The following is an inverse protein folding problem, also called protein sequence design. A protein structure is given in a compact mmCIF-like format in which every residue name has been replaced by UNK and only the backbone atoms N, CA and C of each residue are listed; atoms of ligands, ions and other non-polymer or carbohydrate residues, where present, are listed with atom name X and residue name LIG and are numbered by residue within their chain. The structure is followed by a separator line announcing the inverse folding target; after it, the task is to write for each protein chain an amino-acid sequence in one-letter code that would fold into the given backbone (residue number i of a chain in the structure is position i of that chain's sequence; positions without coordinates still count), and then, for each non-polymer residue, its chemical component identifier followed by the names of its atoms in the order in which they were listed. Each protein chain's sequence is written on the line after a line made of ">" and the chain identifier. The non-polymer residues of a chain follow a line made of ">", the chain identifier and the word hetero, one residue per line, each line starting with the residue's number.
data_IF_650667943272
#
_entry.id   IF_650667943272
#
_cell.length_a   1.000
_cell.length_b   1.000
_cell.length_c   1.000
_cell.angle_alpha   90.00
_cell.angle_beta   90.00
_cell.angle_gamma   90.00
#
_symmetry.space_group_name_H-M   'P 1'
#
loop_
_entity.id
_entity.type
_entity.pdbx_description
1 polymer ?
#
# COMPACT_ATOMS: atom_id res chain seq x y z
N UNK A 1 41.88 13.74 17.52
CA UNK A 1 40.69 13.48 17.47
C UNK A 1 39.62 13.16 16.45
N UNK A 2 39.19 11.97 17.26
CA UNK A 2 38.31 11.24 16.60
C UNK A 2 37.05 12.53 16.01
N UNK A 3 37.38 12.34 14.44
CA UNK A 3 36.07 13.22 13.98
C UNK A 3 34.54 11.93 14.37
N UNK A 4 33.56 12.42 15.23
CA UNK A 4 32.07 11.95 14.95
C UNK A 4 31.86 11.71 14.13
N UNK A 5 31.55 10.47 13.59
CA UNK A 5 30.66 9.79 12.55
C UNK A 5 29.47 10.89 12.63
N UNK A 6 29.09 11.18 11.17
CA UNK A 6 28.24 12.21 11.05
C UNK A 6 26.80 11.11 10.95
N UNK A 7 25.79 11.57 11.92
CA UNK A 7 24.52 10.87 11.94
C UNK A 7 23.31 11.45 10.82
N UNK A 8 22.85 10.25 10.51
CA UNK A 8 21.48 9.73 9.46
C UNK A 8 20.22 9.24 10.09
N UNK A 9 19.63 10.24 10.18
CA UNK A 9 18.46 9.29 11.09
C UNK A 9 16.92 9.21 9.18
N UNK A 10 16.56 7.80 9.61
CA UNK A 10 15.23 7.47 8.76
C UNK A 10 14.23 7.46 8.93
N UNK A 11 13.39 7.82 9.13
CA UNK A 11 11.89 7.95 9.29
C UNK A 11 11.05 6.64 8.75
N UNK A 12 10.93 5.61 8.76
CA UNK A 12 10.02 4.80 8.03
C UNK A 12 10.91 4.04 6.70
N UNK A 13 10.88 2.56 7.12
CA UNK A 13 11.62 1.64 6.18
C UNK A 13 10.78 1.24 4.96
N UNK A 14 10.04 1.86 4.57
CA UNK A 14 9.07 1.33 2.99
C UNK A 14 10.18 1.43 2.14
N UNK A 15 9.61 1.87 0.71
CA UNK A 15 10.21 1.76 -0.39
C UNK A 15 11.53 3.19 -0.29
N UNK A 16 10.96 3.98 0.14
CA UNK A 16 11.94 5.09 -0.07
C UNK A 16 13.29 5.14 1.41
N UNK A 17 12.72 5.05 2.55
CA UNK A 17 13.65 4.79 3.50
C UNK A 17 14.68 3.36 3.30
N UNK A 18 14.41 2.42 3.12
CA UNK A 18 14.96 1.08 2.52
C UNK A 18 15.97 1.53 1.87
N UNK A 19 15.81 1.90 0.57
CA UNK A 19 16.69 2.38 -0.36
C UNK A 19 17.77 3.51 -0.11
N UNK A 20 17.33 4.37 0.73
CA UNK A 20 17.86 5.28 1.44
C UNK A 20 19.01 4.85 2.12
N UNK A 21 18.59 4.06 3.19
CA UNK A 21 19.36 3.57 3.98
C UNK A 21 20.63 2.67 3.52
N UNK A 22 19.94 1.70 2.37
CA UNK A 22 21.34 0.81 1.76
C UNK A 22 22.41 1.87 0.88
N UNK A 23 21.73 2.72 0.26
CA UNK A 23 22.43 4.32 -0.74
C UNK A 23 23.85 4.48 0.16
N UNK A 24 23.35 4.51 1.74
CA UNK A 24 24.38 4.91 2.42
C UNK A 24 25.24 3.91 2.82
N UNK A 25 25.43 2.24 2.40
CA UNK A 25 26.20 1.34 3.48
C UNK A 25 27.14 1.55 3.30
N UNK A 26 28.01 2.33 2.20
CA UNK A 26 29.71 2.48 2.17
C UNK A 26 30.07 3.46 2.49
N UNK A 27 29.04 4.62 3.40
CA UNK A 27 29.76 6.07 3.44
C UNK A 27 29.92 5.80 5.29
N UNK A 28 30.90 6.50 5.58
CA UNK A 28 31.72 6.82 6.73
C UNK A 28 30.43 7.73 7.47
N UNK A 29 29.01 7.11 7.70
CA UNK A 29 27.77 7.94 8.49
C UNK A 29 27.92 7.13 9.18
N UNK A 30 27.17 7.47 10.38
CA UNK A 30 26.07 6.19 11.78
C UNK A 30 24.56 6.51 11.09
N UNK A 31 23.99 5.28 10.45
CA UNK A 31 22.47 5.08 9.94
C UNK A 31 21.79 4.72 10.93
N UNK A 32 20.48 5.16 11.62
CA UNK A 32 19.29 5.38 12.34
C UNK A 32 18.56 5.03 11.19
N UNK A 33 17.87 3.61 11.62
CA UNK A 33 16.31 3.47 11.22
C UNK A 33 15.26 3.81 11.80
N UNK A 34 13.93 4.43 12.00
CA UNK A 34 13.11 4.44 12.51
C UNK A 34 11.74 4.08 12.09
N UNK A 35 11.41 2.55 12.45
CA UNK A 35 10.54 2.20 11.73
C UNK A 35 9.09 1.72 12.91
N UNK A 36 7.77 1.93 12.37
CA UNK A 36 6.49 1.48 13.66
C UNK A 36 6.67 -0.17 13.67
N UNK A 37 6.95 -0.59 12.37
CA UNK A 37 7.06 -1.94 12.49
C UNK A 37 8.66 -2.58 12.07
N UNK A 38 8.47 -3.69 12.70
CA UNK A 38 10.01 -4.82 12.33
C UNK A 38 10.19 -5.25 10.96
N UNK A 39 9.24 -4.88 10.36
CA UNK A 39 9.22 -5.60 8.21
C UNK A 39 9.37 -4.14 7.36
N UNK A 40 9.86 -4.51 6.61
CA UNK A 40 10.01 -3.44 5.05
C UNK A 40 8.75 -4.96 4.25
N UNK A 41 7.58 -4.21 3.84
CA UNK A 41 6.58 -3.78 3.14
C UNK A 41 6.41 -4.41 1.27
N UNK A 42 6.09 -4.96 0.77
CA UNK A 42 5.99 -5.20 -0.52
C UNK A 42 4.48 -4.84 -1.31
N UNK A 43 4.65 -3.43 -0.58
CA UNK A 43 2.94 -3.17 -0.82
C UNK A 43 1.85 -3.41 -2.02
N UNK A 44 2.96 -3.53 -3.25
CA UNK A 44 2.27 -4.09 -4.62
C UNK A 44 1.51 -5.42 -4.37
N UNK A 45 2.02 -6.48 -3.64
CA UNK A 45 1.03 -7.63 -3.91
C UNK A 45 0.62 -7.69 -2.16
N UNK A 46 0.13 -6.44 -1.76
CA UNK A 46 -0.29 -6.25 -0.75
C UNK A 46 -2.24 -6.91 -0.67
N UNK A 47 -2.72 -6.93 -1.61
CA UNK A 47 -3.84 -6.94 -2.26
C UNK A 47 -3.64 -8.79 -1.86
N UNK A 48 -2.94 -9.38 -2.53
CA UNK A 48 -2.89 -10.99 -2.50
C UNK A 48 -3.06 -11.82 -0.94
N UNK A 49 -2.51 -10.67 -0.17
CA UNK A 49 -2.60 -11.22 1.55
C UNK A 49 -3.84 -10.71 1.78
N UNK A 50 -4.45 -9.88 1.61
CA UNK A 50 -6.13 -9.42 2.08
C UNK A 50 -7.22 -10.25 1.08
N UNK A 51 -6.88 -11.24 -0.07
CA UNK A 51 -7.25 -12.06 -0.46
C UNK A 51 -6.95 -13.54 -0.69
N UNK A 52 -6.11 -14.04 0.24
CA UNK A 52 -5.27 -15.22 0.81
C UNK A 52 -4.89 -15.65 -0.12
N UNK A 53 -4.14 -15.00 -1.16
CA UNK A 53 -3.57 -15.76 -2.33
C UNK A 53 -2.01 -15.64 -2.21
N UNK A 54 -1.90 -14.79 -0.71
CA UNK A 54 -0.45 -15.06 -0.52
C UNK A 54 -0.12 -15.00 0.84
N UNK A 55 0.81 -15.56 1.68
CA UNK A 55 0.86 -15.03 3.19
C UNK A 55 1.76 -13.98 3.35
N UNK A 56 1.44 -13.60 4.53
CA UNK A 56 2.15 -12.24 5.02
C UNK A 56 3.95 -12.16 4.98
N UNK A 57 4.22 -13.52 5.29
CA UNK A 57 5.75 -13.28 5.29
C UNK A 57 6.13 -13.97 3.34
N UNK A 58 5.58 -13.68 2.98
CA UNK A 58 6.20 -13.96 1.50
C UNK A 58 5.70 -12.64 1.03
N UNK A 59 5.53 -11.30 1.21
CA UNK A 59 5.64 -9.67 0.87
C UNK A 59 6.20 -9.18 1.62
N UNK A 60 6.88 -9.44 2.79
CA UNK A 60 7.25 -8.58 3.97
C UNK A 60 8.45 -9.40 4.13
N UNK A 61 9.61 -8.84 5.02
CA UNK A 61 11.25 -8.74 5.60
C UNK A 61 11.17 -8.14 6.87
N UNK A 62 11.77 -8.73 7.71
CA UNK A 62 12.61 -7.73 9.12
C UNK A 62 13.11 -7.15 8.52
N UNK A 63 13.38 -5.74 8.79
CA UNK A 63 14.14 -4.76 8.55
C UNK A 63 15.71 -5.09 8.78
N UNK A 64 15.72 -5.79 10.20
CA UNK A 64 16.80 -5.93 10.89
C UNK A 64 17.64 -7.30 10.04
N UNK A 65 16.99 -7.76 9.52
CA UNK A 65 17.45 -8.98 8.12
C UNK A 65 18.02 -8.67 7.20
N UNK A 66 17.04 -7.52 6.50
CA UNK A 66 17.02 -6.89 5.31
C UNK A 66 18.83 -5.95 5.64
N UNK A 67 18.80 -5.24 6.48
CA UNK A 67 20.01 -4.24 6.67
C UNK A 67 21.16 -5.61 7.54
N UNK A 68 21.17 -6.40 7.89
CA UNK A 68 22.20 -7.43 8.97
C UNK A 68 23.88 -7.16 8.04
N UNK A 69 23.67 -7.35 7.14
CA UNK A 69 25.57 -7.19 6.29
C UNK A 69 25.63 -5.55 5.87
N UNK A 70 24.77 -4.67 6.89
CA UNK A 70 25.21 -2.84 6.47
C UNK A 70 25.53 -2.83 8.27
N UNK A 71 27.09 -2.72 8.52
CA UNK A 71 27.77 -2.39 9.57
C UNK A 71 27.27 -1.14 10.53
N UNK A 72 27.20 -0.21 9.30
CA UNK A 72 26.61 1.55 9.84
C UNK A 72 25.01 1.70 10.07
N UNK A 73 24.53 0.69 9.84
CA UNK A 73 22.86 0.62 10.45
C UNK A 73 22.54 0.18 11.62
N UNK A 74 22.05 0.72 12.15
CA UNK A 74 21.04 0.90 13.31
C UNK A 74 19.50 0.80 13.41
N UNK A 75 18.63 -0.77 13.70
CA UNK A 75 17.57 -0.08 13.21
C UNK A 75 16.54 -0.50 14.76
N UNK A 76 15.72 1.13 14.79
CA UNK A 76 14.97 1.24 15.86
C UNK A 76 13.55 1.05 15.72
N UNK A 77 12.68 -0.31 16.40
CA UNK A 77 11.28 -0.19 16.52
C UNK A 77 10.68 0.73 16.97
N UNK A 78 9.84 1.79 16.88
CA UNK A 78 9.32 3.06 17.51
C UNK A 78 8.56 3.88 16.12
N UNK A 79 7.75 4.87 17.06
CA UNK A 79 6.94 5.99 15.89
C UNK A 79 7.31 7.22 16.11
N UNK A 80 7.73 7.96 14.90
CA UNK A 80 7.77 9.16 15.10
C UNK A 80 6.59 10.00 15.44
N UNK A 81 6.87 11.09 16.65
CA UNK A 81 5.24 11.34 17.19
C UNK A 81 5.94 12.75 16.13
N UNK A 82 7.15 13.67 16.23
CA UNK A 82 7.02 14.78 15.54
C UNK A 82 8.57 15.33 15.25
N UNK A 83 9.19 16.09 14.10
CA UNK A 83 10.14 16.77 14.12
C UNK A 83 10.28 17.92 14.87
N UNK A 84 11.61 18.55 15.27
CA UNK A 84 11.62 19.09 15.63
C UNK A 84 12.87 20.06 14.97
N UNK A 85 13.14 20.36 14.00
CA UNK A 85 13.89 20.87 12.72
C UNK A 85 15.35 22.06 13.51
N UNK A 86 14.55 23.24 14.56
CA UNK A 86 15.55 24.18 15.24
C UNK A 86 16.25 23.39 16.30
N UNK A 87 15.88 22.06 16.72
CA UNK A 87 16.60 21.53 17.57
C UNK A 87 17.26 20.29 17.33
N UNK A 88 16.93 19.78 16.06
CA UNK A 88 17.70 19.01 15.30
C UNK A 88 17.41 17.27 15.93
N UNK A 89 16.46 17.44 16.28
CA UNK A 89 16.03 16.11 16.96
C UNK A 89 14.57 15.79 16.68
N UNK A 90 14.61 14.36 16.34
CA UNK A 90 12.85 13.79 16.16
C UNK A 90 12.66 13.25 17.50
N UNK A 91 11.23 13.81 17.77
CA UNK A 91 10.56 13.25 19.50
C UNK A 91 9.56 11.69 19.07
N UNK A 92 9.87 10.52 19.43
CA UNK A 92 9.22 9.09 19.23
C UNK A 92 8.31 9.42 20.49
N UNK A 93 7.05 8.86 20.05
CA UNK A 93 5.81 7.97 20.64
C UNK A 93 6.40 7.62 22.34
N UNK A 94 7.47 6.89 22.55
CA UNK A 94 7.84 6.72 23.92
C UNK A 94 8.46 8.17 25.31
N UNK A 95 8.43 9.35 24.18
CA UNK A 95 8.78 10.49 24.64
C UNK A 95 10.48 11.03 24.58
N UNK A 96 11.10 9.96 23.71
CA UNK A 96 12.36 10.22 23.63
C UNK A 96 12.78 10.41 22.08
N UNK A 97 14.14 11.47 22.36
CA UNK A 97 14.44 12.65 21.56
C UNK A 97 15.76 11.43 21.04
N UNK A 98 15.55 11.81 19.45
CA UNK A 98 16.60 11.01 18.77
C UNK A 98 17.03 12.29 17.97
N UNK A 99 18.93 12.60 18.14
CA UNK A 99 19.42 13.48 17.51
C UNK A 99 20.10 12.87 15.99
N UNK A 100 19.90 14.12 14.88
CA UNK A 100 20.64 14.00 13.32
C UNK A 100 21.35 15.00 12.82
N UNK A 101 22.08 14.84 12.31
CA UNK A 101 22.77 15.94 11.71
C UNK A 101 22.04 15.63 10.67
N UNK A 102 21.86 14.63 9.69
CA UNK A 102 20.23 14.82 8.49
C UNK A 102 19.32 14.17 8.85
N UNK A 103 18.69 14.09 8.10
CA UNK A 103 17.16 13.60 8.48
C UNK A 103 16.55 13.32 7.18
N UNK A 104 16.27 11.84 6.95
CA UNK A 104 15.25 11.33 5.39
C UNK A 104 13.95 11.27 6.65
N UNK A 105 12.76 11.75 5.97
CA UNK A 105 11.40 12.20 6.19
C UNK A 105 10.52 10.73 4.86
N UNK A 106 10.38 9.81 5.57
CA UNK A 106 9.86 8.59 4.52
C UNK A 106 8.82 7.69 4.80
N UNK A 107 8.04 8.27 5.70
CA UNK A 107 6.67 7.84 6.33
C UNK A 107 5.66 7.62 5.38
N UNK A 108 5.74 8.08 4.47
CA UNK A 108 4.27 7.51 3.05
C UNK A 108 3.23 7.92 3.43
N UNK A 109 2.20 7.47 3.09
CA UNK A 109 0.74 7.46 3.44
C UNK A 109 -0.05 6.85 3.77
N UNK A 110 -1.17 7.28 4.50
CA UNK A 110 -2.22 6.29 5.71
C UNK A 110 -3.79 6.29 4.54
N UNK A 111 -4.69 5.92 5.20
CA UNK A 111 -5.91 6.19 4.81
C UNK A 111 -6.40 7.63 4.87
N UNK A 112 -7.85 7.78 3.45
CA UNK A 112 -8.30 9.26 3.76
C UNK A 112 -9.56 8.96 3.46
N UNK A 113 -9.82 9.22 4.30
CA UNK A 113 -11.33 8.83 4.26
C UNK A 113 -12.49 10.46 4.04
N UNK A 114 -12.09 11.42 3.37
CA UNK A 114 -11.78 12.33 2.95
C UNK A 114 -13.02 13.01 4.37
N UNK A 115 -12.35 13.26 5.44
CA UNK A 115 -13.02 14.03 6.66
C UNK A 115 -14.04 13.00 6.99
N UNK A 116 -14.16 11.75 6.79
CA UNK A 116 -15.42 10.87 7.13
C UNK A 116 -14.52 9.88 8.23
N UNK A 117 -13.92 10.26 8.90
CA UNK A 117 -13.26 8.86 9.87
C UNK A 117 -13.98 8.00 10.56
N UNK A 118 -15.35 8.33 10.75
CA UNK A 118 -16.21 7.34 11.18
C UNK A 118 -16.80 6.46 10.00
N UNK A 119 -16.00 6.03 9.06
CA UNK A 119 -16.18 5.03 8.18
C UNK A 119 -15.24 4.14 8.28
N UNK A 120 -14.03 4.27 8.99
CA UNK A 120 -12.76 3.53 8.71
C UNK A 120 -13.35 1.94 9.87
N UNK A 121 -14.16 1.72 10.89
CA UNK A 121 -14.48 0.54 11.55
C UNK A 121 -15.41 0.28 10.14
N UNK A 122 -15.98 0.56 9.49
CA UNK A 122 -17.00 -0.23 8.44
C UNK A 122 -16.56 -0.82 7.16
N UNK A 123 -15.20 0.30 6.63
CA UNK A 123 -14.63 0.27 5.36
C UNK A 123 -13.30 0.34 5.61
N UNK A 124 -11.97 -0.86 6.13
CA UNK A 124 -10.73 -1.12 6.19
C UNK A 124 -10.41 -0.50 4.83
N UNK A 125 -9.55 0.58 5.44
CA UNK A 125 -8.21 0.42 3.74
C UNK A 125 -7.64 -0.48 3.97
N UNK A 126 -6.06 -0.30 2.64
CA UNK A 126 -5.63 -1.39 2.53
C UNK A 126 -4.02 -0.65 1.92
N UNK A 127 -3.43 -0.48 3.64
CA UNK A 127 -1.81 0.07 4.00
C UNK A 127 -1.13 -0.80 4.19
N UNK A 128 -1.49 -1.65 5.62
CA UNK A 128 -0.66 -2.68 6.40
C UNK A 128 -1.12 -3.41 6.46
N UNK A 129 -0.52 -4.87 7.06
CA UNK A 129 -0.71 -6.30 6.92
C UNK A 129 -1.46 -6.69 7.57
N UNK A 130 -1.88 -5.61 8.90
CA UNK A 130 -3.14 -5.65 9.75
C UNK A 130 -4.43 -5.63 8.98
N UNK A 131 -4.11 -4.50 8.26
CA UNK A 131 -5.46 -3.88 7.37
C UNK A 131 -5.77 -5.38 5.88
N UNK A 132 -4.32 -5.79 5.55
CA UNK A 132 -4.95 -7.11 4.48
C UNK A 132 -5.30 -8.44 5.23
N UNK A 133 -5.18 -8.62 6.39
CA UNK A 133 -5.58 -9.79 7.06
C UNK A 133 -7.00 -9.68 7.85
N UNK A 134 -7.50 -8.25 8.38
CA UNK A 134 -8.76 -7.84 8.72
C UNK A 134 -10.06 -8.09 7.37
N UNK A 135 -9.31 -7.15 5.87
CA UNK A 135 -10.31 -7.61 5.12
C UNK A 135 -10.31 -9.16 4.56
N UNK A 136 -9.14 -9.65 4.99
CA UNK A 136 -9.31 -10.95 4.29
C UNK A 136 -10.45 -11.69 5.27
N UNK A 137 -10.21 -11.52 6.39
CA UNK A 137 -10.97 -12.35 7.66
C UNK A 137 -12.57 -11.75 7.31
N UNK A 138 -12.32 -10.19 6.84
CA UNK A 138 -14.07 -10.18 6.78
C UNK A 138 -14.57 -10.59 4.96
N UNK A 139 -13.87 -10.83 4.37
CA UNK A 139 -14.53 -11.37 2.77
C UNK A 139 -14.70 -12.79 3.19
N UNK A 140 -14.11 -13.86 4.41
CA UNK A 140 -13.91 -14.95 4.49
C UNK A 140 -14.95 -15.19 4.87
N UNK A 141 -15.54 -14.74 6.68
CA UNK A 141 -15.93 -14.98 7.31
C UNK A 141 -17.91 -14.22 6.92
N UNK A 142 -18.15 -13.84 5.28
CA UNK A 142 -19.05 -13.21 4.65
C UNK A 142 -19.84 -14.45 3.92
N UNK A 143 -18.61 -15.28 3.53
CA UNK A 143 -19.43 -16.86 3.42
C UNK A 143 -19.81 -17.60 4.02
N UNK A 144 -19.22 -17.78 5.48
CA UNK A 144 -19.91 -18.48 6.20
C UNK A 144 -20.30 -18.05 7.05
N UNK A 145 -20.80 -16.67 7.59
CA UNK A 145 -22.00 -16.31 8.12
C UNK A 145 -22.92 -16.40 6.70
N UNK A 146 -22.82 -16.41 5.72
CA UNK A 146 -24.00 -16.71 4.56
C UNK A 146 -24.66 -17.91 5.06
N UNK A 147 -23.48 -18.83 4.62
CA UNK A 147 -23.91 -20.42 5.09
C UNK A 147 -24.70 -21.02 6.43
N UNK A 148 -24.68 -19.84 7.18
CA UNK A 148 -25.27 -20.29 8.24
C UNK A 148 -27.01 -19.31 8.32
N UNK A 149 -27.26 -18.39 7.81
CA UNK A 149 -28.05 -17.27 7.63
C UNK A 149 -29.43 -17.79 6.64
N UNK A 150 -30.13 -17.67 7.54
CA UNK A 150 -31.46 -18.41 7.12
C UNK A 150 -32.75 -17.29 5.99
N UNK A 151 -32.19 -15.79 6.69
CA UNK A 151 -33.07 -15.07 5.48
C UNK A 151 -32.49 -14.75 4.45
N UNK A 152 -33.14 -14.42 3.11
CA UNK A 152 -33.19 -14.40 2.27
C UNK A 152 -32.00 -12.78 1.72
N UNK A 153 -32.74 -12.15 3.06
CA UNK A 153 -31.82 -10.63 2.41
C UNK A 153 -30.60 -10.67 3.49
N UNK A 154 -30.54 -10.86 4.64
CA UNK A 154 -29.14 -11.04 4.85
C UNK A 154 -28.59 -11.75 4.40
N UNK A 155 -28.80 -12.99 4.07
CA UNK A 155 -28.01 -13.85 3.45
C UNK A 155 -27.50 -13.28 1.78
N UNK A 156 -27.93 -12.79 1.36
CA UNK A 156 -28.16 -12.10 0.01
C UNK A 156 -26.61 -9.96 0.72
N UNK A 157 -27.01 -9.77 1.38
CA UNK A 157 -26.03 -8.39 2.45
C UNK A 157 -24.45 -9.49 2.46
N UNK A 158 -24.77 -10.56 3.29
CA UNK A 158 -23.25 -11.46 3.71
C UNK A 158 -22.33 -11.44 1.89
N UNK A 159 -23.24 -12.09 1.29
CA UNK A 159 -22.74 -12.31 0.03
C UNK A 159 -22.37 -11.32 -1.13
N UNK A 160 -22.49 -9.80 -0.64
CA UNK A 160 -21.99 -8.36 -1.24
C UNK A 160 -20.80 -7.91 -0.79
N UNK A 161 -19.87 -7.44 -1.56
CA UNK A 161 -18.72 -7.50 -1.47
C UNK A 161 -18.50 -6.19 -2.06
N UNK A 162 -18.67 -5.19 -1.23
CA UNK A 162 -18.31 -3.67 -2.23
C UNK A 162 -17.18 -3.31 -1.25
N UNK A 163 -16.36 -2.15 -2.77
CA UNK A 163 -14.62 -2.22 -2.87
C UNK A 163 -15.12 -0.62 -3.47
N UNK A 164 -14.72 0.26 -2.74
CA UNK A 164 -15.00 2.00 -2.48
C UNK A 164 -13.66 2.28 -3.43
N UNK A 165 -13.66 2.94 -4.74
CA UNK A 165 -12.72 3.40 -5.16
C UNK A 165 -11.73 2.36 -6.23
N UNK A 166 -12.18 2.82 -7.50
CA UNK A 166 -11.43 2.05 -8.79
C UNK A 166 -9.64 2.45 -9.09
N UNK A 167 -9.21 2.94 -8.28
CA UNK A 167 -7.97 2.86 -8.69
C UNK A 167 -7.12 1.50 -8.71
N UNK A 168 -5.84 1.43 -9.03
CA UNK A 168 -5.00 0.10 -9.02
C UNK A 168 -5.34 -1.13 -7.49
N UNK A 169 -5.49 -0.51 -6.83
CA UNK A 169 -5.94 -1.22 -4.97
C UNK A 169 -7.41 -2.49 -5.30
N UNK A 170 -8.41 -1.01 -6.04
CA UNK A 170 -9.42 -1.27 -5.86
C UNK A 170 -10.51 -2.49 -7.09
N UNK A 171 -9.10 -2.38 -8.11
CA UNK A 171 -9.57 -3.04 -9.42
C UNK A 171 -8.98 -4.59 -9.01
N UNK A 172 -7.79 -4.57 -8.73
CA UNK A 172 -7.26 -5.68 -8.29
C UNK A 172 -7.56 -6.69 -6.93
N UNK A 173 -8.42 -5.80 -6.22
CA UNK A 173 -9.19 -6.52 -4.70
C UNK A 173 -10.56 -6.82 -5.80
N UNK A 174 -11.43 -6.03 -6.42
CA UNK A 174 -12.55 -6.28 -7.09
C UNK A 174 -12.47 -7.77 -8.20
N UNK A 175 -11.52 -8.09 -9.15
CA UNK A 175 -11.39 -8.69 -9.57
C UNK A 175 -11.41 -10.17 -8.85
N UNK A 176 -10.18 -10.22 -8.18
CA UNK A 176 -9.70 -11.19 -7.01
C UNK A 176 -10.68 -11.75 -5.95
N UNK A 177 -11.78 -10.73 -5.46
CA UNK A 177 -12.90 -11.02 -4.76
C UNK A 177 -14.03 -11.91 -5.89
N UNK A 178 -13.81 -11.60 -7.49
CA UNK A 178 -14.68 -12.21 -8.04
C UNK A 178 -14.33 -13.82 -7.97
N UNK A 179 -12.93 -13.61 -8.34
CA UNK A 179 -12.03 -15.14 -8.53
C UNK A 179 -12.56 -16.49 -7.58
N UNK A 180 -12.30 -15.61 -5.98
CA UNK A 180 -12.57 -15.96 -4.55
C UNK A 180 -13.94 -16.55 -4.58
N UNK A 181 -15.19 -15.86 -5.05
CA UNK A 181 -16.40 -16.46 -5.23
C UNK A 181 -16.74 -17.21 -6.33
N UNK A 182 -15.82 -17.61 -7.56
CA UNK A 182 -15.82 -18.05 -8.65
C UNK A 182 -15.70 -19.32 -8.90
N UNK A 183 -14.21 -19.14 -8.40
CA UNK A 183 -13.70 -20.70 -8.65
C UNK A 183 -13.08 -21.20 -6.97
N UNK A 184 -12.55 -19.65 -6.22
CA UNK A 184 -11.41 -21.06 -5.22
C UNK A 184 -12.72 -21.42 -4.17
N UNK A 185 -13.53 -20.87 -3.70
CA UNK A 185 -14.91 -21.56 -3.18
C UNK A 185 -16.06 -22.46 -3.65
N UNK A 186 -15.52 -22.87 -5.24
CA UNK A 186 -16.49 -23.74 -5.48
C UNK A 186 -16.71 -24.86 -4.94
N UNK A 187 -18.04 -25.15 -4.44
CA UNK A 187 -18.52 -26.68 -4.22
C UNK A 187 -17.86 -27.00 -2.60
N UNK A 188 -17.23 -25.61 -2.23
CA UNK A 188 -17.03 -26.17 -0.67
C UNK A 188 -17.72 -25.98 0.53
N UNK A 189 -19.41 -25.07 -0.36
CA UNK A 189 -20.18 -24.60 0.57
C UNK A 189 -21.80 -25.26 0.61
N UNK A 190 -22.81 -25.56 1.43
CA UNK A 190 -24.09 -26.77 1.34
C UNK A 190 -25.19 -25.67 1.16
N UNK A 191 -25.04 -24.86 1.93
CA UNK A 191 -26.78 -24.27 1.87
C UNK A 191 -26.06 -23.09 0.70
N UNK A 192 -25.35 -22.05 0.38
CA UNK A 192 -25.24 -21.69 -0.52
C UNK A 192 -24.10 -21.64 -1.50
N UNK A 193 -24.13 -21.00 -2.43
CA UNK A 193 -23.48 -21.43 -3.93
C UNK A 193 -23.01 -19.84 -4.05
N UNK A 194 -21.58 -20.03 -3.93
CA UNK A 194 -20.29 -19.20 -3.76
C UNK A 194 -20.64 -18.14 -4.80
N UNK A 195 -21.00 -18.60 -6.22
CA UNK A 195 -21.27 -18.45 -7.35
C UNK A 195 -21.64 -17.17 -7.51
N UNK A 196 -23.17 -17.08 -6.38
CA UNK A 196 -24.41 -16.37 -6.57
C UNK A 196 -23.47 -14.65 -5.43
N UNK A 197 -22.61 -14.90 -5.06
CA UNK A 197 -21.84 -13.53 -4.53
C UNK A 197 -21.53 -12.68 -5.28
N UNK A 198 -22.13 -11.33 -5.23
CA UNK A 198 -22.41 -9.70 -5.98
C UNK A 198 -21.03 -8.79 -5.73
N UNK A 199 -19.65 -8.43 -6.35
CA UNK A 199 -18.98 -7.95 -5.89
C UNK A 199 -19.26 -6.71 -6.73
N UNK A 200 -19.63 -5.13 -6.01
CA UNK A 200 -19.44 -4.11 -6.65
C UNK A 200 -18.15 -3.23 -6.22
N UNK A 201 -17.91 -2.60 -7.60
CA UNK A 201 -16.76 -1.76 -7.84
C UNK A 201 -17.34 -0.33 -7.63
N UNK A 202 -17.26 0.50 -6.45
CA UNK A 202 -17.72 2.21 -6.99
C UNK A 202 -16.32 2.76 -7.14
N UNK A 203 -16.82 3.84 -7.84
CA UNK A 203 -15.86 4.87 -8.41
C UNK A 203 -16.52 6.22 -8.40
N UNK A 204 -16.05 6.96 -8.34
CA UNK A 204 -16.60 8.61 -8.39
C UNK A 204 -16.26 9.30 -9.65
N UNK A 205 -15.35 8.79 -10.62
CA UNK A 205 -14.81 9.65 -11.41
C UNK A 205 -15.75 8.79 -12.55
N UNK A 206 -15.62 8.95 -14.02
CA UNK A 206 -16.10 8.38 -15.12
C UNK A 206 -15.66 7.02 -14.82
N UNK A 207 -14.49 6.61 -14.90
CA UNK A 207 -13.84 5.52 -15.21
C UNK A 207 -13.23 4.87 -14.29
N UNK A 208 -12.96 3.54 -14.00
CA UNK A 208 -11.77 2.38 -13.12
C UNK A 208 -10.52 3.26 -13.93
N UNK A 209 -9.71 3.16 -12.97
CA UNK A 209 -7.81 3.38 -13.19
C UNK A 209 -8.21 4.91 -13.98
N UNK A 210 -8.12 5.96 -13.14
CA UNK A 210 -8.37 7.27 -14.27
C UNK A 210 -7.04 7.89 -14.32
N UNK A 211 -5.37 7.17 -13.89
CA UNK A 211 -4.46 7.29 -14.20
C UNK A 211 -3.93 7.15 -15.33
N UNK A 212 -4.64 6.06 -16.13
CA UNK A 212 -4.02 4.73 -17.06
C UNK A 212 -4.97 6.03 -18.60
N UNK A 213 -4.25 5.43 -19.66
CA UNK A 213 -4.74 6.13 -20.71
C UNK A 213 -6.70 5.46 -20.98
N UNK A 214 -7.28 6.37 -21.46
CA UNK A 214 -8.79 5.78 -21.49
C UNK A 214 -9.43 4.80 -22.39
N UNK A 215 -8.30 4.52 -23.05
CA UNK A 215 -8.77 2.99 -23.89
C UNK A 215 -8.22 1.62 -23.05
N UNK A 216 -7.25 1.71 -21.96
CA UNK A 216 -6.90 0.91 -21.27
C UNK A 216 -7.34 0.93 -20.14
N UNK A 217 -8.20 2.10 -19.62
CA UNK A 217 -9.19 1.66 -18.34
C UNK A 217 -10.26 1.29 -18.65
N UNK A 218 -11.09 1.93 -20.45
CA UNK A 218 -11.95 0.85 -20.75
C UNK A 218 -11.64 -1.04 -20.71
N UNK A 219 -10.38 -0.58 -20.91
CA UNK A 219 -10.05 -2.41 -21.42
C UNK A 219 -10.05 -3.19 -19.84
N UNK A 220 -9.67 -2.36 -18.74
CA UNK A 220 -9.73 -2.85 -17.55
C UNK A 220 -11.10 -2.92 -17.04
N UNK A 221 -11.83 -2.25 -16.97
CA UNK A 221 -13.50 -2.62 -17.05
C UNK A 221 -14.12 -3.74 -17.51
N UNK A 222 -13.87 -3.61 -19.24
CA UNK A 222 -14.77 -5.06 -19.53
C UNK A 222 -13.91 -6.25 -19.12
N UNK A 223 -13.01 -6.23 -18.48
CA UNK A 223 -12.18 -7.57 -17.92
C UNK A 223 -13.17 -7.76 -16.51
N UNK A 224 -12.96 -6.71 -15.78
CA UNK A 224 -13.84 -6.78 -14.32
C UNK A 224 -15.13 -7.58 -15.15
N UNK A 225 -16.00 -6.94 -15.57
CA UNK A 225 -16.95 -7.53 -15.97
C UNK A 225 -16.89 -8.89 -16.24
N UNK A 226 -16.49 -8.95 -17.46
CA UNK A 226 -16.31 -10.73 -17.48
C UNK A 226 -15.59 -11.39 -16.51
N UNK A 227 -14.92 -10.98 -15.24
CA UNK A 227 -15.00 -11.66 -14.20
C UNK A 227 -16.27 -11.82 -12.78
N UNK A 228 -17.46 -10.89 -13.31
CA UNK A 228 -18.57 -10.72 -13.19
C UNK A 228 -18.59 -9.69 -11.79
N UNK A 229 -17.40 -8.46 -11.71
CA UNK A 229 -17.52 -7.15 -11.36
C UNK A 229 -18.94 -6.71 -11.47
N UNK A 230 -19.68 -6.51 -11.03
CA UNK A 230 -20.36 -4.89 -11.35
C UNK A 230 -19.57 -3.50 -11.05
N UNK A 231 -19.33 -3.17 -12.12
CA UNK A 231 -18.50 -1.41 -12.05
C UNK A 231 -19.74 0.03 -12.46
N UNK A 232 -19.78 0.09 -11.07
CA UNK A 232 -20.16 1.71 -11.11
C UNK A 232 -19.50 3.32 -10.97
N UNK A 233 -19.06 3.21 -12.28
CA UNK A 233 -18.60 4.60 -12.13
C UNK A 233 -19.40 5.94 -11.97
N UNK A 234 -18.54 6.76 -12.05
CA UNK A 234 -19.91 7.96 -11.67
C UNK A 234 -20.54 8.17 -10.74
N UNK A 235 -20.28 7.28 -9.28
CA UNK A 235 -21.21 7.25 -8.52
C UNK A 235 -20.10 7.34 -6.98
N UNK A 236 -20.67 8.36 -6.10
CA UNK A 236 -20.11 8.67 -4.96
C UNK A 236 -20.92 8.30 -3.51
N UNK A 237 -19.87 7.82 -3.11
CA UNK A 237 -20.18 7.42 -1.66
C UNK A 237 -20.44 8.17 -0.75
N UNK A 238 -22.05 8.54 -0.04
CA UNK A 238 -22.44 9.16 0.39
C UNK A 238 -22.25 9.25 1.82
N UNK A 239 -22.37 7.88 2.32
CA UNK A 239 -22.53 6.87 3.72
C UNK A 239 -21.59 6.03 3.66
N UNK A 240 -21.40 5.26 4.87
CA UNK A 240 -21.03 3.95 5.29
C UNK A 240 -21.08 3.54 6.52
N UNK A 241 -21.70 2.21 7.18
CA UNK A 241 -21.99 1.84 8.12
C UNK A 241 -22.16 0.71 8.47
N UNK A 242 -22.29 -0.33 9.06
CA UNK A 242 -22.81 -1.36 9.31
C UNK A 242 -23.68 -2.16 8.59
N UNK A 243 -24.28 -1.72 7.70
CA UNK A 243 -25.58 -2.34 7.10
C UNK A 243 -24.96 -1.82 5.30
N UNK A 244 -23.88 -1.09 5.10
CA UNK A 244 -23.48 -0.76 3.82
C UNK A 244 -22.82 0.24 3.40
N UNK A 245 -23.73 0.80 2.24
CA UNK A 245 -22.85 1.90 1.74
C UNK A 245 -23.90 2.46 0.99
N UNK A 246 -24.24 4.20 1.42
CA UNK A 246 -25.38 4.98 0.78
C UNK A 246 -24.75 5.87 -0.68
N UNK A 247 -25.17 5.95 -1.51
CA UNK A 247 -25.12 6.67 -2.70
C UNK A 247 -26.16 7.32 -2.77
N UNK A 248 -26.17 8.59 -2.73
CA UNK A 248 -27.44 9.72 -2.56
C UNK A 248 -28.70 9.35 -2.26
N UNK A 249 -29.35 8.98 -2.64
CA UNK A 249 -30.74 8.31 -1.86
C UNK A 249 -30.66 6.61 -1.91
N UNK A 250 -29.84 5.87 -2.92
CA UNK A 250 -29.92 4.79 -3.07
C UNK A 250 -28.92 4.15 -1.96
N UNK A 251 -29.58 3.02 -1.40
CA UNK A 251 -28.75 2.15 -0.27
C UNK A 251 -28.22 1.15 -0.83
N UNK A 252 -27.18 0.50 -0.78
CA UNK A 252 -26.35 -1.24 -1.06
C UNK A 252 -26.36 -1.81 0.26
N UNK A 253 -27.28 -2.70 0.54
CA UNK A 253 -27.25 -3.24 1.78
C UNK A 253 -25.86 -4.27 1.31
N UNK A 254 -24.70 -4.69 2.50
CA UNK A 254 -23.06 -5.23 2.18
C UNK A 254 -22.83 -5.22 4.00
N UNK A 255 -22.25 -6.69 3.96
CA UNK A 255 -21.68 -6.83 5.19
C UNK A 255 -20.31 -7.00 4.72
N UNK A 256 -19.43 -6.66 4.01
CA UNK A 256 -17.66 -6.35 3.51
C UNK A 256 -18.27 -5.11 2.90
N UNK A 257 -17.26 -4.14 3.24
CA UNK A 257 -17.19 -2.89 2.53
C UNK A 257 -15.27 -2.83 2.43
N UNK A 258 -14.91 -2.43 1.11
CA UNK A 258 -13.07 -1.94 1.58
C UNK A 258 -13.00 -0.75 1.03
N UNK A 259 -12.75 0.04 1.70
CA UNK A 259 -12.05 1.68 0.90
C UNK A 259 -10.50 1.40 0.48
N UNK A 260 -10.63 1.70 -0.91
CA UNK A 260 -9.74 1.91 -2.03
C UNK A 260 -9.83 3.19 -2.64
N UNK A 261 -10.53 4.14 -1.75
CA UNK A 261 -11.23 5.31 -2.80
C UNK A 261 -10.17 6.73 -2.24
N UNK A 262 -9.13 6.29 -1.19
CA UNK A 262 -7.76 7.98 -1.37
C UNK A 262 -7.27 7.55 -0.20
N UNK A 263 -6.13 8.25 -0.22
CA UNK A 263 -4.92 8.47 0.57
C UNK A 263 -4.72 9.85 0.87
N UNK A 264 -3.78 9.70 2.67
CA UNK A 264 -3.34 10.94 2.83
C UNK A 264 -2.15 11.40 3.15
N UNK A 265 -1.55 11.90 3.01
CA UNK A 265 0.23 11.74 3.53
C UNK A 265 0.12 11.77 5.06
N UNK A 266 1.39 10.98 5.35
CA UNK A 266 1.52 10.68 7.10
C UNK A 266 1.46 12.20 7.65
N UNK A 267 1.15 12.74 8.95
CA UNK A 267 0.33 13.57 9.44
C UNK A 267 2.37 14.03 9.98
N UNK A 268 2.66 13.36 9.91
CA UNK A 268 4.36 13.97 10.28
C UNK A 268 4.94 14.90 9.57
N UNK A 269 4.14 14.99 8.48
CA UNK A 269 4.84 15.85 7.67
C UNK A 269 4.61 17.53 8.04
N UNK A 270 3.68 17.51 8.98
CA UNK A 270 2.86 19.07 9.61
C UNK A 270 3.80 19.61 10.51
N UNK A 271 4.91 18.40 11.36
CA UNK A 271 5.86 18.91 12.18
C UNK A 271 7.29 19.71 11.16
N UNK A 272 7.20 19.29 9.91
CA UNK A 272 8.59 20.08 9.04
C UNK A 272 8.34 21.61 9.17
N UNK A 273 7.29 22.32 8.97
CA UNK A 273 7.29 23.72 9.20
C UNK A 273 6.85 23.89 7.59
N UNK A 274 6.92 23.41 6.65
CA UNK A 274 6.50 23.01 5.02
C UNK A 274 5.37 23.54 4.69
N UNK A 275 5.51 24.38 3.42
CA UNK A 275 3.94 23.88 3.08
C UNK A 275 3.50 23.00 3.01
N UNK A 276 2.57 22.61 2.64
CA UNK A 276 1.48 21.01 2.34
C UNK A 276 0.79 21.46 1.33
N UNK A 277 0.50 20.42 0.24
CA UNK A 277 -0.69 20.46 -0.69
C UNK A 277 -1.91 19.88 0.28
N UNK A 278 -3.06 19.94 -0.72
CA UNK A 278 -4.88 19.33 -0.12
C UNK A 278 -4.55 18.30 0.57
N UNK A 279 -3.21 17.11 -0.27
CA UNK A 279 -3.25 15.59 0.50
C UNK A 279 -2.37 15.98 1.73
N UNK A 280 -1.91 16.84 1.95
CA UNK A 280 -1.17 17.03 3.15
C UNK A 280 0.27 16.43 2.87
N UNK A 281 0.31 16.69 1.39
CA UNK A 281 2.11 16.12 1.39
C UNK A 281 3.39 17.76 1.27
N UNK A 282 4.42 17.18 1.92
CA UNK A 282 5.45 18.25 2.08
C UNK A 282 6.12 19.31 0.74
N UNK A 283 5.80 20.02 0.26
CA UNK A 283 6.30 20.77 -0.41
C UNK A 283 7.96 20.68 -0.74
N UNK A 284 8.58 20.27 -0.86
CA UNK A 284 10.07 19.96 -1.29
C UNK A 284 10.91 21.15 -2.22
N UNK A 285 11.71 21.45 -1.71
CA UNK A 285 12.74 21.97 -2.86
C UNK A 285 13.39 20.43 -4.32
N UNK A 286 13.62 21.34 -5.37
CA UNK A 286 14.13 20.51 -6.01
C UNK A 286 15.21 19.23 -6.03
N UNK A 287 15.86 19.34 -5.19
CA UNK A 287 17.06 18.00 -4.50
C UNK A 287 15.93 17.41 -3.79
N UNK A 288 14.82 17.57 -2.88
CA UNK A 288 13.97 16.61 -2.23
C UNK A 288 14.36 17.12 -0.46
N UNK A 289 15.25 18.40 -0.40
CA UNK A 289 15.23 18.98 0.64
C UNK A 289 14.34 19.77 1.04
N UNK A 290 13.72 20.18 2.60
CA UNK A 290 12.85 21.00 3.02
C UNK A 290 13.55 22.06 3.31
N UNK A 291 12.35 23.28 2.34
CA UNK A 291 12.83 24.68 2.08
C UNK A 291 13.16 25.27 3.72
N UNK A 292 14.21 25.98 3.87
CA UNK A 292 14.95 26.38 4.77
C UNK A 292 15.84 24.80 6.13
N UNK A 293 15.35 23.85 5.64
CA UNK A 293 16.26 22.42 6.25
C UNK A 293 17.09 22.00 5.40
N UNK A 294 17.95 22.19 4.86
CA UNK A 294 18.64 21.39 3.39
C UNK A 294 19.28 20.07 4.16
N UNK A 295 19.31 19.82 5.40
CA UNK A 295 19.95 18.74 6.42
C UNK A 295 18.67 17.94 6.03
N UNK A 296 17.46 18.26 6.18
CA UNK A 296 16.25 17.49 6.52
C UNK A 296 15.82 16.98 4.48
N UNK A 297 15.43 16.17 4.48
CA UNK A 297 15.01 15.53 3.07
C UNK A 297 13.06 14.25 3.14
N UNK A 298 12.34 15.06 2.37
CA UNK A 298 11.16 14.04 2.25
C UNK A 298 11.10 13.04 0.96
N UNK A 299 11.20 12.16 1.08
CA UNK A 299 11.17 11.05 -0.10
C UNK A 299 9.51 9.80 -0.14
N UNK A 300 9.60 9.70 -1.13
CA UNK A 300 7.75 8.75 -1.45
C UNK A 300 6.62 9.32 -1.07
N UNK A 301 5.78 8.72 -1.05
CA UNK A 301 4.41 8.99 -1.02
C UNK A 301 4.17 10.52 -0.40
N UNK A 302 5.35 10.81 0.89
CA UNK A 302 4.76 11.99 1.47
C UNK A 302 5.52 13.59 0.77
N UNK A 303 6.28 12.76 -0.05
CA UNK A 303 6.46 14.54 -1.00
C UNK A 303 5.82 14.62 -2.03
N UNK A 304 5.58 16.07 -1.80
CA UNK A 304 4.96 16.74 -3.07
C UNK A 304 6.00 17.44 -4.04
N UNK A 305 5.76 16.29 -5.65
CA UNK A 305 6.36 16.86 -6.53
C UNK A 305 5.91 16.67 -8.14
N UNK A 306 5.42 17.79 -8.26
CA UNK A 306 5.03 17.92 -9.79
C UNK A 306 5.51 16.81 -11.00
N UNK A 307 4.60 16.30 -11.33
CA UNK A 307 4.61 15.13 -12.46
C UNK A 307 5.27 13.76 -11.73
N UNK A 308 5.33 13.33 -10.46
CA UNK A 308 5.86 12.11 -9.68
C UNK A 308 4.85 11.47 -8.79
N UNK A 309 4.11 10.36 -9.52
CA UNK A 309 3.21 9.89 -8.88
C UNK A 309 3.93 9.12 -7.54
N UNK A 310 2.98 8.91 -6.83
CA UNK A 310 3.01 8.10 -5.32
C UNK A 310 3.16 6.44 -5.59
N UNK A 311 4.04 6.06 -6.19
CA UNK A 311 4.27 4.79 -6.11
C UNK A 311 5.69 3.96 -6.15
N UNK A 312 5.84 3.25 -5.68
CA UNK A 312 7.02 2.49 -5.44
C UNK A 312 9.17 2.50 -6.04
N UNK A 313 8.34 2.67 -7.05
CA UNK A 313 9.41 3.24 -7.96
C UNK A 313 9.86 4.69 -8.04
N UNK A 314 9.16 5.28 -7.80
CA UNK A 314 9.59 6.99 -7.76
C UNK A 314 9.85 7.02 -6.26
N UNK A 315 9.44 6.10 -5.47
CA UNK A 315 9.93 6.49 -3.46
C UNK A 315 11.35 6.04 -3.44
N UNK A 316 11.44 4.68 -4.51
CA UNK A 316 12.99 3.92 -4.21
C UNK A 316 13.67 4.96 -5.03
N UNK A 317 13.63 5.72 -5.97
CA UNK A 317 14.42 6.23 -6.53
C UNK A 317 14.96 8.09 -5.53
N UNK A 318 13.78 8.65 -5.61
CA UNK A 318 13.49 9.78 -4.09
C UNK A 318 14.90 9.21 -3.27
N UNK A 319 14.14 7.60 -2.35
CA UNK A 319 15.49 7.56 -1.31
C UNK A 319 16.83 7.55 -1.44
N UNK A 320 16.86 6.96 -2.91
CA UNK A 320 18.70 6.82 -3.45
C UNK A 320 19.21 8.52 -3.42
N UNK A 321 18.50 9.16 -4.12
CA UNK A 321 18.85 10.36 -4.53
C UNK A 321 19.18 11.58 -3.32
N UNK A 322 17.92 11.01 -2.43
CA UNK A 322 18.20 11.86 -1.38
C UNK A 322 19.62 11.85 -0.42
N UNK A 323 20.05 10.08 -0.28
CA UNK A 323 21.28 10.10 -0.07
C UNK A 323 22.26 10.46 -0.57
N UNK A 324 22.24 10.43 -2.12
CA UNK A 324 23.43 11.16 -3.19
C UNK A 324 23.45 12.42 -2.46
N UNK A 325 22.39 13.10 -2.07
CA UNK A 325 22.86 14.38 -1.71
C UNK A 325 23.30 14.56 -0.44
N UNK A 326 22.97 13.81 0.13
CA UNK A 326 24.03 13.73 1.78
C UNK A 326 24.99 13.47 1.75
N UNK A 327 25.44 12.47 0.71
CA UNK A 327 26.61 12.40 0.79
C UNK A 327 27.50 13.21 -0.05
N UNK A 328 27.09 13.89 -1.02
CA UNK A 328 27.58 15.34 -1.21
C UNK A 328 27.56 16.34 -0.70
N UNK A 329 27.12 16.67 0.27
CA UNK A 329 26.83 17.71 1.05
C UNK A 329 27.74 17.56 2.56
N UNK A 330 28.30 16.48 3.02
CA UNK A 330 29.37 15.48 3.64
C UNK A 330 30.21 15.86 2.77
N UNK A 331 30.39 15.71 1.43
CA UNK A 331 32.10 16.26 0.59
C UNK A 331 32.17 17.78 0.41
N UNK A 332 31.31 18.39 1.35
CA UNK A 332 31.41 20.10 0.65
C UNK A 332 30.96 20.36 -0.90
N UNK A 333 29.99 19.50 -1.53
CA UNK A 333 29.68 19.68 -2.63
C UNK A 333 28.40 20.25 -2.60
N UNK A 334 28.05 20.33 -3.47
CA UNK A 334 26.32 20.93 -4.07
C UNK A 334 25.17 19.44 -4.11
N UNK A 335 24.79 19.80 -3.44
CA UNK A 335 23.18 18.71 -4.13
C UNK A 335 22.72 18.74 -5.28
N UNK A 336 21.68 17.77 -5.78
CA UNK A 336 21.48 18.14 -7.02
C UNK A 336 19.94 17.71 -7.19
N UNK A 337 19.55 18.27 -8.30
CA UNK A 337 18.07 18.29 -8.77
C UNK A 337 17.20 16.87 -8.68
N UNK A 338 16.55 16.31 -8.36
CA UNK A 338 16.00 15.15 -8.38
C UNK A 338 15.07 15.03 -9.58
N UNK A 339 15.45 13.70 -10.30
CA UNK A 339 14.79 13.71 -11.78
C UNK A 339 13.98 12.24 -12.29
N UNK A 340 12.87 12.47 -11.79
CA UNK A 340 11.59 11.05 -11.86
C UNK A 340 11.94 10.68 -13.52
N UNK A 341 12.97 9.33 -13.27
CA UNK A 341 12.61 7.92 -14.11
C UNK A 341 11.43 7.21 -14.41
N UNK A 342 10.29 7.59 -15.49
CA UNK A 342 8.95 6.63 -15.48
C UNK A 342 9.12 5.20 -15.99
N UNK A 343 8.84 4.51 -14.56
CA UNK A 343 9.11 2.79 -14.98
C UNK A 343 8.12 2.46 -15.39
N UNK A 344 6.91 2.85 -15.93
CA UNK A 344 5.34 2.55 -16.37
C UNK A 344 4.66 2.36 -15.34
N UNK A 345 3.27 2.06 -15.46
CA UNK A 345 2.30 1.68 -14.37
C UNK A 345 1.74 0.16 -15.01
N UNK A 346 1.49 -0.70 -13.61
CA UNK A 346 0.92 -2.30 -14.18
C UNK A 346 -0.59 -2.27 -13.29
N UNK A 347 -1.42 -2.41 -13.70
CA UNK A 347 -2.58 -3.31 -12.80
C UNK A 347 -3.09 -4.40 -13.35
N UNK A 348 -2.97 -5.49 -12.32
CA UNK A 348 -3.76 -6.66 -12.48
C UNK A 348 -5.53 -6.67 -12.07
N UNK A 349 -5.67 -7.47 -13.21
CA UNK A 349 -7.00 -7.54 -13.18
C UNK A 349 -7.92 -8.76 -12.32
N UNK A 350 -6.92 -9.66 -12.62
CA UNK A 350 -7.42 -10.91 -12.58
C UNK A 350 -6.43 -12.00 -13.04
N UNK A 351 -6.94 -13.19 -13.28
CA UNK A 351 -5.76 -14.30 -13.86
C UNK A 351 -5.68 -13.94 -15.22
N UNK A 352 -5.05 -13.32 -16.26
CA UNK A 352 -4.67 -13.99 -17.68
C UNK A 352 -5.30 -12.39 -17.80
N UNK A 353 -5.69 -11.13 -16.75
CA UNK A 353 -6.39 -9.72 -17.48
C UNK A 353 -5.31 -9.27 -16.54
N UNK A 354 -4.22 -7.81 -17.26
CA UNK A 354 -3.84 -6.75 -16.57
C UNK A 354 -4.04 -5.41 -17.53
N UNK A 355 -3.19 -4.66 -17.27
CA UNK A 355 -3.26 -3.38 -18.10
C UNK A 355 -1.57 -2.79 -17.84
N UNK A 356 -0.86 -2.59 -18.56
CA UNK A 356 0.34 -2.21 -18.42
C UNK A 356 0.55 -1.20 -19.47
N UNK A 357 1.50 -0.18 -18.63
CA UNK A 357 1.48 1.26 -19.60
C UNK A 357 3.05 1.58 -19.24
N UNK A 358 4.06 1.61 -20.34
CA UNK A 358 5.56 1.82 -20.35
C UNK A 358 5.65 2.85 -21.19
N UNK A 359 5.70 4.36 -20.78
CA UNK A 359 6.11 5.30 -21.48
C UNK A 359 5.42 4.81 -23.06
N UNK A 360 5.48 4.60 -24.40
CA UNK A 360 4.46 4.72 -25.57
C UNK A 360 4.30 3.10 -25.54
N UNK A 361 4.69 2.07 -24.63
CA UNK A 361 3.90 0.89 -24.85
C UNK A 361 2.96 0.80 -23.93
N UNK A 362 1.79 0.57 -24.52
CA UNK A 362 0.52 -0.15 -23.69
C UNK A 362 -0.31 -1.36 -24.12
N UNK A 363 -0.21 -2.14 -23.15
CA UNK A 363 -0.54 -3.71 -23.18
C UNK A 363 -1.41 -3.94 -22.46
N UNK A 364 -2.39 -4.90 -22.58
CA UNK A 364 -3.87 -5.67 -21.84
C UNK A 364 -4.20 -6.78 -22.05
N UNK A 365 -4.42 -7.52 -20.88
CA UNK A 365 -5.11 -9.02 -20.98
C UNK A 365 -3.79 -9.81 -20.54
N UNK A 366 -3.54 -10.79 -21.51
CA UNK A 366 -2.49 -12.24 -21.63
C UNK A 366 -1.10 -11.23 -21.58
N UNK A 367 -0.53 -10.49 -22.74
CA UNK A 367 0.95 -9.89 -22.54
C UNK A 367 1.11 -9.08 -21.37
N UNK A 368 -0.17 -8.13 -20.83
CA UNK A 368 0.02 -7.28 -20.08
C UNK A 368 0.29 -8.18 -18.59
N UNK A 369 -0.48 -9.22 -18.16
CA UNK A 369 -0.39 -10.06 -17.29
C UNK A 369 0.76 -10.78 -16.79
N UNK A 370 1.68 -11.66 -17.93
CA UNK A 370 3.18 -11.75 -17.99
C UNK A 370 4.23 -10.65 -17.79
N UNK A 371 3.90 -9.54 -17.83
CA UNK A 371 4.78 -8.02 -18.03
C UNK A 371 4.55 -8.35 -16.41
N UNK A 372 3.07 -7.90 -15.68
CA UNK A 372 2.91 -7.86 -14.49
C UNK A 372 3.85 -8.95 -13.99
N UNK A 373 3.77 -9.71 -13.70
CA UNK A 373 4.22 -11.12 -12.97
C UNK A 373 5.80 -11.14 -13.12
N UNK A 374 6.48 -11.09 -14.41
CA UNK A 374 7.66 -10.51 -14.22
C UNK A 374 8.44 -9.91 -13.55
N UNK A 375 7.64 -8.32 -13.73
CA UNK A 375 8.02 -7.06 -12.96
C UNK A 375 8.01 -7.20 -11.40
N UNK A 376 6.54 -8.06 -10.61
CA UNK A 376 6.78 -7.80 -9.76
C UNK A 376 7.65 -8.90 -8.67
N UNK A 377 8.01 -10.18 -9.58
CA UNK A 377 8.80 -11.32 -9.38
C UNK A 377 10.44 -10.68 -9.03
N UNK A 378 10.85 -9.58 -9.97
CA UNK A 378 11.75 -9.06 -10.02
C UNK A 378 11.82 -7.63 -8.84
N UNK A 379 11.14 -7.14 -8.68
CA UNK A 379 10.97 -5.97 -7.58
C UNK A 379 10.77 -6.85 -5.98
N UNK A 380 10.27 -7.81 -6.27
CA UNK A 380 10.13 -8.46 -4.61
C UNK A 380 11.12 -8.56 -4.22
N UNK A 381 11.03 -8.32 -2.59
CA UNK A 381 12.65 -8.57 -2.04
C UNK A 381 13.05 -9.62 -1.09
N UNK A 382 14.30 -10.03 -1.16
CA UNK A 382 14.48 -11.53 -1.30
C UNK A 382 14.47 -12.23 -1.96
N UNK A 383 15.66 -13.35 -1.98
CA UNK A 383 15.31 -14.68 -3.37
C UNK A 383 14.47 -15.76 -2.90
N UNK A 384 14.20 -15.86 -1.36
CA UNK A 384 13.27 -16.59 -0.51
C UNK A 384 11.88 -16.70 -0.92
N UNK A 385 11.47 -15.13 -0.70
CA UNK A 385 10.49 -14.84 -1.29
C UNK A 385 9.95 -14.96 -2.53
N UNK A 386 10.55 -14.57 -3.59
CA UNK A 386 11.10 -14.84 -5.11
C UNK A 386 10.30 -16.26 -5.40
N UNK A 387 11.20 -17.08 -5.19
CA UNK A 387 10.44 -18.51 -5.18
C UNK A 387 9.56 -18.91 -4.56
N UNK A 388 9.37 -18.55 -3.14
CA UNK A 388 8.12 -18.70 -2.75
C UNK A 388 6.93 -18.37 -3.62
N UNK A 389 6.96 -17.30 -3.84
CA UNK A 389 5.40 -16.42 -4.68
C UNK A 389 5.50 -17.28 -6.11
N UNK A 390 6.88 -17.58 -6.87
CA UNK A 390 6.24 -18.28 -7.93
C UNK A 390 5.93 -19.28 -8.02
N UNK A 391 6.19 -20.32 -6.45
CA UNK A 391 5.28 -21.86 -6.29
C UNK A 391 4.52 -21.28 -6.37
N UNK A 392 3.94 -20.32 -5.39
CA UNK A 392 2.37 -20.25 -5.04
C UNK A 392 1.79 -19.56 -6.28
N UNK A 393 2.16 -18.58 -6.98
CA UNK A 393 1.89 -18.07 -8.20
C UNK A 393 1.54 -19.39 -9.27
N UNK A 394 2.32 -20.53 -9.54
CA UNK A 394 2.10 -21.84 -10.45
C UNK A 394 1.27 -22.95 -9.36
N UNK A 395 1.22 -22.85 -8.71
CA UNK A 395 0.19 -24.06 -8.18
C UNK A 395 -1.42 -23.31 -8.17
N UNK A 396 -1.51 -21.99 -7.75
CA UNK A 396 -2.88 -21.46 -8.00
C UNK A 396 -3.19 -21.06 -9.26
N UNK A 397 -2.28 -21.01 -10.20
CA UNK A 397 -2.50 -21.09 -11.41
C UNK A 397 -3.28 -22.16 -12.38
N UNK A 398 -2.99 -23.13 -11.77
CA UNK A 398 -3.31 -24.37 -12.14
C UNK A 398 -4.43 -24.79 -11.35
N UNK A 399 -5.04 -24.84 -9.87
CA UNK A 399 -5.73 -25.47 -9.35
C UNK A 399 -6.58 -24.26 -8.89
N UNK A 400 -6.53 -22.75 -9.06
CA UNK A 400 -7.27 -22.18 -8.36
C UNK A 400 -7.44 -22.03 -6.91
N UNK A 401 -6.82 -22.90 -6.26
CA UNK A 401 -6.51 -22.55 -4.66
C UNK A 401 -5.53 -21.87 -4.11
N UNK A 402 -6.05 -21.01 -3.39
CA UNK A 402 -5.22 -19.94 -2.32
C UNK A 402 -5.14 -20.61 -0.83
N UNK A 403 -4.16 -21.18 -0.43
CA UNK A 403 -3.57 -21.48 0.51
C UNK A 403 -3.75 -20.97 2.08
N UNK A 404 -3.44 -19.52 1.89
CA UNK A 404 -3.73 -18.41 3.19
C UNK A 404 -5.13 -18.40 3.46
N UNK A 405 -6.17 -18.98 3.39
CA UNK A 405 -7.41 -18.85 3.40
C UNK A 405 -7.96 -19.12 5.46
N UNK A 406 -6.78 -18.78 6.36
CA UNK A 406 -7.06 -19.06 7.85
C UNK A 406 -7.91 -17.62 7.87
N UNK A 407 -8.58 -17.31 9.26
CA UNK A 407 -9.34 -16.44 9.62
C UNK A 407 -8.44 -16.23 11.04
N UNK A 408 -7.66 -15.36 11.40
CA UNK A 408 -7.04 -14.97 12.52
C UNK A 408 -8.14 -14.38 13.23
N UNK A 409 -8.96 -14.28 14.53
CA UNK A 409 -9.78 -13.62 15.02
C UNK A 409 -9.06 -12.66 15.87
N UNK A 410 -9.44 -11.52 16.28
CA UNK A 410 -9.01 -11.10 16.86
C UNK A 410 -9.12 -11.23 18.53
N UNK A 411 -7.64 -11.45 18.75
CA UNK A 411 -7.59 -11.91 20.20
C UNK A 411 -8.59 -10.63 21.68
N UNK A 412 -9.19 -11.33 22.45
CA UNK A 412 -9.81 -10.54 23.16
C UNK A 412 -8.83 -9.16 23.66
N UNK A 413 -9.58 -8.10 23.53
CA UNK A 413 -8.72 -6.46 23.85
C UNK A 413 -8.25 -6.92 25.28
N UNK A 414 -7.06 -7.00 25.20
CA UNK A 414 -6.26 -6.86 26.64
C UNK A 414 -6.17 -5.40 27.20
N UNK A 415 -6.94 -4.80 26.56
CA UNK A 415 -6.32 -3.42 26.98
C UNK A 415 -7.78 -2.73 27.84
N UNK A 416 -8.42 -3.43 28.45
CA UNK A 416 -9.66 -3.00 29.51
C UNK A 416 -8.58 -3.58 30.69
N UNK A 417 -8.17 -2.97 31.12
CA UNK A 417 -7.59 -3.44 33.05
C UNK A 417 -8.75 -4.26 33.81
N UNK A 418 -8.65 -4.73 34.71
CA UNK A 418 -9.58 -5.11 35.37
C UNK A 418 -9.71 -4.22 36.39
#
# INVERSE_FOLDING_TARGET
>A
MTTSSQSVLILGCGFGGLWAAQALRKASVDVTVLDRTNHHLFTPLLYQVATAGLSSPSIAGPIRHILAGQRNATVLLGEARSVLPAEKCVLAEDGNKISYDYLIVATGTTHSYFGRDDWAPYAPGLKTLADALEIRRRVLLGFEMAERETDPARRAAWLTFVVVGGGPTGVELAGTFAEIARHTLRGEFRRIDPHSARVVLVEGTERVLPAYPPDLSRKAQIQLERLGVTVWPSRLVTGVDAQGIQIGAERLSAKTVVWAAGVAASPLGRSLGAPLDRAGRVHVAPDLSVPGHPEIFVVGDLAAIEGVPGIAPAAKQMGRHAAKNILASLKGGKTRPFRYRDQGQLATIGRNAAVVVMGRMKLSGFPAWLVWLVAHIYFLINFRNRLIVMIDWAWAYFTYERYARIMIQPGPDRSSPE
#
